data_IF_305334259785
#
_entry.id   IF_305334259785
#
_cell.length_a   1.000
_cell.length_b   1.000
_cell.length_c   1.000
_cell.angle_alpha   90.00
_cell.angle_beta   90.00
_cell.angle_gamma   90.00
#
_symmetry.space_group_name_H-M   'P 1'
#
loop_
_entity.id
_entity.type
_entity.pdbx_description
1 polymer ?
#
# COMPACT_ATOMS: atom_id res chain seq x y z
N UNK A 1 25.26 7.35 23.66
CA UNK A 1 24.42 6.38 24.48
C UNK A 1 24.05 7.50 25.83
N UNK A 2 22.57 7.28 25.63
CA UNK A 2 21.90 8.49 26.23
C UNK A 2 21.06 7.99 28.03
N UNK A 3 21.87 8.58 28.87
CA UNK A 3 21.54 7.83 30.42
C UNK A 3 20.28 8.08 30.53
N UNK A 4 19.22 8.93 29.96
CA UNK A 4 18.20 9.40 30.52
C UNK A 4 17.11 7.78 30.01
N UNK A 5 17.60 7.23 28.82
CA UNK A 5 17.01 6.41 28.37
C UNK A 5 16.75 5.20 28.86
N UNK A 6 18.01 4.97 29.89
CA UNK A 6 18.34 3.93 30.44
C UNK A 6 17.67 3.97 32.12
N UNK A 7 17.46 5.40 32.63
CA UNK A 7 16.84 5.39 33.78
C UNK A 7 15.17 5.51 33.32
N UNK A 8 14.91 5.65 32.15
CA UNK A 8 13.18 5.56 31.71
C UNK A 8 12.69 4.23 31.43
N UNK A 9 13.92 3.15 31.11
CA UNK A 9 13.81 1.91 31.21
C UNK A 9 13.62 0.65 32.27
N UNK A 10 14.45 1.48 33.21
CA UNK A 10 14.36 1.23 34.47
C UNK A 10 13.19 1.40 35.49
N UNK A 11 12.15 2.05 34.81
CA UNK A 11 10.71 2.80 35.38
C UNK A 11 9.89 2.15 34.96
N UNK A 12 10.28 1.18 33.57
CA UNK A 12 9.24 0.12 32.90
C UNK A 12 8.67 1.61 31.89
N UNK A 13 8.91 2.55 31.70
CA UNK A 13 8.35 3.42 30.51
C UNK A 13 9.40 3.58 29.47
N UNK A 14 9.20 3.30 28.58
CA UNK A 14 9.55 2.80 27.12
C UNK A 14 10.02 4.25 26.68
N UNK A 15 10.48 5.29 26.32
CA UNK A 15 10.60 6.34 25.53
C UNK A 15 11.88 6.70 24.31
N UNK A 16 11.62 7.32 23.78
CA UNK A 16 12.58 7.48 21.96
C UNK A 16 11.77 7.36 21.01
N UNK A 17 12.42 7.33 20.33
CA UNK A 17 11.44 7.68 18.38
C UNK A 17 12.06 6.55 17.52
N UNK A 18 10.92 6.13 16.81
CA UNK A 18 10.70 5.32 16.11
C UNK A 18 10.35 5.65 14.98
N UNK A 19 11.64 5.30 13.50
CA UNK A 19 11.11 6.16 12.21
C UNK A 19 10.74 4.91 11.10
N UNK A 20 9.83 5.59 10.64
CA UNK A 20 9.23 4.45 9.37
C UNK A 20 9.20 4.83 8.08
N UNK A 21 9.70 3.88 6.89
CA UNK A 21 9.56 4.26 6.11
C UNK A 21 8.34 3.25 5.78
N UNK A 22 7.38 4.46 4.98
CA UNK A 22 5.96 4.05 4.71
C UNK A 22 5.81 3.88 3.19
N UNK A 23 5.40 2.74 2.89
CA UNK A 23 4.99 2.75 1.37
C UNK A 23 3.40 3.09 1.19
N UNK A 24 3.29 3.74 0.04
CA UNK A 24 1.44 3.81 -0.50
C UNK A 24 0.04 3.01 0.76
N UNK A 25 0.22 1.43 -0.33
CA UNK A 25 -0.52 0.75 0.59
C UNK A 25 -0.88 0.64 2.06
N UNK A 26 0.29 1.06 3.20
CA UNK A 26 0.27 1.26 4.36
C UNK A 26 -0.32 2.23 4.78
N UNK A 27 -0.33 3.49 4.36
CA UNK A 27 -0.43 4.89 4.87
C UNK A 27 -1.73 4.55 5.26
N UNK A 28 -2.86 4.12 4.76
CA UNK A 28 -4.34 4.35 4.57
C UNK A 28 -4.87 3.71 5.72
N UNK A 29 -4.54 2.41 6.13
CA UNK A 29 -5.28 1.55 7.03
C UNK A 29 -3.94 0.73 8.38
N UNK A 30 -3.47 0.06 7.81
CA UNK A 30 -2.40 -0.68 8.52
C UNK A 30 -1.60 0.09 9.33
N UNK A 31 -0.89 1.21 8.85
CA UNK A 31 0.05 1.90 9.71
C UNK A 31 -0.74 2.55 10.06
N UNK A 32 -1.66 3.31 10.16
CA UNK A 32 -2.51 4.55 11.05
C UNK A 32 -3.02 3.47 12.58
N UNK A 33 -3.10 2.24 12.02
CA UNK A 33 -3.87 1.44 12.96
C UNK A 33 -3.08 1.09 14.04
N UNK A 34 -2.02 0.52 13.75
CA UNK A 34 -0.60 -0.13 14.38
C UNK A 34 -0.16 1.06 15.47
N UNK A 35 -0.21 2.37 14.50
CA UNK A 35 0.36 3.47 15.60
C UNK A 35 -0.91 3.63 16.45
N UNK A 36 -1.96 3.89 16.31
CA UNK A 36 -2.59 3.88 17.46
C UNK A 36 -2.74 2.79 18.28
N UNK A 37 -2.87 1.84 18.10
CA UNK A 37 -2.83 0.61 19.04
C UNK A 37 -1.29 0.62 19.87
N UNK A 38 -0.38 1.01 19.08
CA UNK A 38 1.04 1.04 19.86
C UNK A 38 1.19 2.18 21.23
N UNK A 39 0.79 3.36 20.48
CA UNK A 39 0.91 4.82 21.35
C UNK A 39 0.04 4.75 22.45
N UNK A 40 -1.21 4.16 22.77
CA UNK A 40 -2.16 3.76 23.69
C UNK A 40 -1.56 3.14 24.40
N UNK A 41 -0.48 2.15 24.57
CA UNK A 41 0.22 1.66 24.70
C UNK A 41 1.81 2.03 26.08
N UNK A 42 1.94 2.34 25.05
CA UNK A 42 3.71 3.41 25.21
C UNK A 42 3.44 4.88 24.40
N UNK A 43 3.26 5.75 25.61
CA UNK A 43 2.41 7.43 25.29
C UNK A 43 4.18 7.70 25.51
N UNK A 44 5.46 6.96 25.95
CA UNK A 44 6.72 8.10 25.85
C UNK A 44 7.32 7.45 24.44
N UNK A 45 6.48 6.83 23.56
CA UNK A 45 7.37 6.67 21.83
C UNK A 45 6.98 7.83 21.40
N UNK A 46 7.71 8.71 20.48
CA UNK A 46 7.68 9.42 19.20
C UNK A 46 7.19 8.84 18.34
N UNK A 47 6.84 8.40 17.19
CA UNK A 47 6.79 7.96 16.11
C UNK A 47 6.73 8.67 14.48
N UNK A 48 7.84 8.76 14.00
CA UNK A 48 7.83 9.54 12.36
C UNK A 48 7.80 8.44 11.19
N UNK A 49 7.03 8.80 10.40
CA UNK A 49 7.06 8.69 9.15
C UNK A 49 7.71 9.47 7.60
N UNK A 50 8.09 8.96 7.20
CA UNK A 50 8.89 8.85 5.95
C UNK A 50 8.01 8.81 4.53
N UNK A 51 7.15 9.57 4.02
CA UNK A 51 6.36 8.62 2.79
C UNK A 51 7.71 9.36 1.10
N UNK A 52 8.69 8.30 1.08
CA UNK A 52 9.82 8.46 -0.34
C UNK A 52 8.97 6.89 -0.95
N UNK A 53 10.16 7.17 -2.61
CA UNK A 53 10.14 5.68 -2.87
C UNK A 53 10.89 4.73 -2.80
N UNK A 54 10.40 3.77 -2.98
CA UNK A 54 11.29 2.61 -2.31
C UNK A 54 12.71 2.41 -2.04
N UNK A 55 12.59 2.80 -2.89
CA UNK A 55 14.92 3.15 -3.16
C UNK A 55 15.53 4.13 -2.03
N UNK A 56 14.92 5.60 -2.29
CA UNK A 56 14.92 6.14 -1.46
C UNK A 56 14.56 6.24 0.34
N UNK A 57 13.73 5.07 0.52
CA UNK A 57 13.42 4.72 1.97
C UNK A 57 14.48 3.81 2.08
N UNK A 58 15.32 2.89 1.42
CA UNK A 58 16.06 1.69 1.61
C UNK A 58 17.37 2.69 1.73
N UNK A 59 18.16 3.61 0.80
CA UNK A 59 19.03 4.54 1.02
C UNK A 59 19.02 5.26 2.54
N UNK A 60 18.02 5.65 2.85
CA UNK A 60 17.45 6.01 4.43
C UNK A 60 17.74 5.19 5.49
N UNK A 61 17.20 3.38 5.24
CA UNK A 61 17.13 3.02 6.06
C UNK A 61 18.74 2.44 6.48
N UNK A 62 19.98 2.20 5.64
CA UNK A 62 21.16 1.97 5.63
C UNK A 62 22.01 3.21 5.77
N UNK A 63 20.91 4.67 5.99
CA UNK A 63 21.91 5.51 6.44
C UNK A 63 21.47 5.51 7.85
N UNK A 64 20.40 4.82 8.41
CA UNK A 64 20.25 4.66 10.08
C UNK A 64 19.03 6.06 10.00
N UNK A 65 18.87 6.67 9.28
CA UNK A 65 17.66 7.60 9.05
C UNK A 65 16.08 7.27 9.24
N UNK A 66 15.71 5.80 9.22
CA UNK A 66 14.93 5.22 9.37
C UNK A 66 14.91 4.00 10.00
N UNK A 67 14.27 3.08 10.52
CA UNK A 67 14.64 1.38 11.46
C UNK A 67 14.06 0.62 10.66
N UNK A 68 12.75 0.59 9.93
CA UNK A 68 12.30 -0.31 8.81
C UNK A 68 11.01 0.55 8.31
N UNK A 69 11.14 -0.02 6.74
CA UNK A 69 10.08 -0.26 5.82
C UNK A 69 9.06 -0.83 6.57
N UNK A 70 7.32 -0.42 5.57
CA UNK A 70 6.21 -1.31 5.72
C UNK A 70 5.38 -1.04 4.53
N UNK A 71 5.45 -2.02 3.89
CA UNK A 71 4.20 -2.02 2.43
C UNK A 71 4.59 -3.23 2.13
N UNK A 72 3.96 -3.34 0.75
CA UNK A 72 4.64 -4.47 -0.32
C UNK A 72 6.04 -5.10 -0.22
N UNK A 73 6.47 -6.08 0.31
CA UNK A 73 7.90 -6.24 -0.03
C UNK A 73 8.03 -6.50 -1.36
N UNK A 74 9.43 -6.75 -1.61
CA UNK A 74 10.01 -7.05 -2.95
C UNK A 74 10.77 -8.07 -3.53
N UNK A 75 9.77 -8.89 -4.00
CA UNK A 75 10.22 -10.42 -4.55
C UNK A 75 11.86 -10.90 -4.88
N UNK A 76 11.91 -9.84 -5.72
CA UNK A 76 13.33 -10.22 -6.76
C UNK A 76 14.80 -9.35 -6.80
N UNK A 77 14.28 -8.47 -5.38
CA UNK A 77 15.43 -7.72 -4.53
C UNK A 77 16.65 -8.87 -3.65
N UNK A 78 17.38 -9.35 -4.32
CA UNK A 78 18.25 -10.12 -2.92
C UNK A 78 19.25 -8.78 -2.65
N UNK A 79 18.63 -8.02 -1.40
CA UNK A 79 19.84 -6.88 -0.52
C UNK A 79 20.35 -7.93 0.57
N UNK A 80 21.20 -8.65 0.67
CA UNK A 80 22.22 -9.25 1.49
C UNK A 80 22.25 -8.26 3.00
N UNK A 81 21.68 -7.20 2.87
CA UNK A 81 22.40 -6.21 4.14
C UNK A 81 20.78 -5.93 4.82
N UNK A 82 19.69 -6.64 3.92
CA UNK A 82 18.15 -6.64 4.10
C UNK A 82 17.63 -7.95 4.73
N UNK A 83 16.70 -7.98 5.49
CA UNK A 83 15.77 -8.42 5.64
C UNK A 83 14.45 -8.05 5.68
N UNK A 84 13.73 -9.07 5.44
CA UNK A 84 12.27 -8.87 5.11
C UNK A 84 11.38 -9.98 5.79
N UNK A 85 10.21 -9.12 6.05
CA UNK A 85 9.14 -10.21 7.55
C UNK A 85 7.74 -10.09 6.77
N UNK A 86 6.82 -11.02 6.27
CA UNK A 86 5.92 -11.21 5.31
C UNK A 86 4.87 -10.78 6.93
N UNK A 87 3.74 -10.34 6.94
CA UNK A 87 2.64 -10.13 7.61
C UNK A 87 1.37 -11.04 7.28
N UNK A 88 1.14 -10.73 6.16
CA UNK A 88 0.23 -11.16 5.28
C UNK A 88 0.19 -10.91 3.52
N UNK A 89 -0.61 -11.60 3.16
CA UNK A 89 -0.87 -11.50 1.48
C UNK A 89 -2.57 -11.08 1.48
N UNK A 90 -2.24 -10.44 0.24
CA UNK A 90 -3.63 -9.93 -0.48
C UNK A 90 -3.40 -9.40 -2.02
N UNK A 91 -4.68 -10.08 -2.40
CA UNK A 91 -4.76 -9.74 -3.86
C UNK A 91 -5.06 -8.32 -3.90
N UNK A 92 -5.09 -7.99 -5.45
CA UNK A 92 -5.74 -6.73 -6.01
C UNK A 92 -7.13 -6.66 -6.38
N UNK A 93 -7.69 -5.62 -6.24
CA UNK A 93 -9.25 -5.33 -6.13
C UNK A 93 -9.43 -4.24 -7.60
N UNK A 94 -10.05 -4.37 -8.62
CA UNK A 94 -10.69 -3.46 -9.24
C UNK A 94 -12.07 -2.28 -8.19
N UNK A 95 -11.58 -1.46 -8.37
CA UNK A 95 -12.40 -0.31 -7.52
C UNK A 95 -13.08 0.84 -8.42
N UNK A 96 -14.31 1.18 -8.03
CA UNK A 96 -15.04 1.80 -8.95
C UNK A 96 -16.42 2.93 -7.74
N UNK A 97 -16.52 4.19 -7.93
CA UNK A 97 -17.77 4.64 -7.22
C UNK A 97 -19.12 3.79 -7.35
N UNK A 98 -19.71 3.66 -6.06
CA UNK A 98 -21.57 2.83 -5.75
C UNK A 98 -22.30 3.39 -6.91
N UNK A 99 -22.77 2.66 -7.30
CA UNK A 99 -23.70 2.73 -8.37
C UNK A 99 -23.20 3.02 -10.00
N UNK A 100 -22.16 2.63 -10.13
CA UNK A 100 -21.30 2.87 -11.22
C UNK A 100 -21.94 1.63 -12.24
N UNK A 101 -22.12 2.19 -13.60
CA UNK A 101 -22.90 1.24 -14.52
C UNK A 101 -22.38 -0.10 -14.73
N UNK A 102 -20.49 -0.18 -14.78
CA UNK A 102 -20.18 -1.69 -14.16
C UNK A 102 -20.85 -2.57 -13.72
N UNK A 103 -21.49 -2.31 -12.51
CA UNK A 103 -21.89 -2.96 -11.32
C UNK A 103 -22.53 -4.11 -12.19
N UNK A 104 -23.68 -3.55 -12.85
CA UNK A 104 -24.85 -4.11 -13.05
C UNK A 104 -24.85 -4.93 -14.56
N UNK A 105 -23.62 -4.32 -15.29
CA UNK A 105 -23.27 -4.89 -16.59
C UNK A 105 -23.63 -6.44 -16.42
N UNK A 106 -24.16 -7.28 -17.41
CA UNK A 106 -23.46 -8.35 -17.61
C UNK A 106 -22.30 -9.03 -17.78
N UNK A 107 -21.33 -8.36 -18.33
CA UNK A 107 -20.29 -8.79 -18.80
C UNK A 107 -19.40 -7.57 -18.09
N UNK A 108 -19.04 -7.32 -16.93
CA UNK A 108 -18.24 -5.95 -16.90
C UNK A 108 -16.72 -5.97 -17.51
N UNK A 109 -16.05 -7.48 -17.62
CA UNK A 109 -14.79 -8.08 -17.96
C UNK A 109 -14.24 -7.37 -19.23
N UNK A 110 -15.19 -7.41 -19.94
CA UNK A 110 -15.61 -7.30 -21.41
C UNK A 110 -14.69 -5.18 -21.50
N UNK A 111 -15.95 -4.51 -20.55
CA UNK A 111 -15.54 -3.09 -20.58
C UNK A 111 -14.34 -2.89 -20.44
N UNK A 112 -13.24 -3.60 -19.22
CA UNK A 112 -12.14 -3.58 -18.85
C UNK A 112 -10.76 -2.57 -19.73
N UNK A 113 -10.99 -2.83 -21.10
CA UNK A 113 -10.02 -2.36 -22.14
C UNK A 113 -10.40 -1.22 -22.74
N UNK A 114 -12.13 -0.89 -22.46
CA UNK A 114 -12.04 0.30 -22.67
C UNK A 114 -12.52 1.68 -22.05
N UNK A 115 -12.59 0.68 -20.78
CA UNK A 115 -12.84 1.66 -19.08
C UNK A 115 -11.66 2.85 -18.96
N UNK A 116 -12.05 3.66 -18.69
CA UNK A 116 -10.98 4.78 -18.21
C UNK A 116 -9.84 4.59 -16.38
N UNK A 117 -9.35 4.30 -16.70
CA UNK A 117 -8.53 4.55 -15.65
C UNK A 117 -7.07 4.86 -14.63
N UNK A 118 -7.39 4.91 -13.87
CA UNK A 118 -6.82 5.74 -12.94
C UNK A 118 -5.61 4.54 -11.98
N UNK A 119 -4.11 4.90 -13.07
CA UNK A 119 -2.90 3.82 -12.74
C UNK A 119 -1.89 4.28 -12.14
N UNK A 120 -1.31 3.71 -11.50
CA UNK A 120 0.16 3.92 -11.08
C UNK A 120 1.23 4.02 -11.86
N UNK A 121 2.46 4.57 -11.81
CA UNK A 121 3.03 5.29 -12.96
C UNK A 121 3.98 3.64 -13.06
N UNK A 122 3.93 4.17 -14.82
CA UNK A 122 4.79 2.34 -15.31
C UNK A 122 6.22 2.27 -14.82
N UNK A 123 6.46 1.08 -14.63
CA UNK A 123 7.22 0.36 -13.78
C UNK A 123 6.88 0.30 -12.74
N UNK A 124 5.88 0.93 -12.32
CA UNK A 124 5.63 0.66 -10.28
C UNK A 124 5.18 -0.88 -10.18
N UNK A 125 5.57 -1.59 -8.96
CA UNK A 125 5.28 -3.35 -9.24
C UNK A 125 3.97 -3.45 -9.31
N UNK A 126 2.90 -2.43 -8.61
CA UNK A 126 1.14 -2.94 -8.34
C UNK A 126 1.09 -2.35 -10.42
N UNK A 127 1.49 -1.38 -10.93
CA UNK A 127 0.97 -1.77 -11.88
C UNK A 127 1.51 -3.05 -13.14
N UNK A 128 3.13 -2.79 -13.02
CA UNK A 128 3.34 -4.73 -13.63
C UNK A 128 2.31 -5.52 -13.32
N UNK A 129 1.79 -5.84 -11.83
CA UNK A 129 1.09 -6.97 -11.98
C UNK A 129 -0.40 -6.90 -12.21
N UNK A 130 -0.93 -5.59 -12.41
CA UNK A 130 -2.30 -5.04 -13.17
C UNK A 130 -1.99 -5.61 -14.64
N UNK A 131 -1.17 -5.07 -15.39
CA UNK A 131 -0.22 -5.35 -16.86
C UNK A 131 -0.20 -7.22 -16.93
N UNK A 132 0.11 -7.78 -15.92
CA UNK A 132 0.51 -9.19 -15.97
C UNK A 132 -0.91 -9.96 -16.00
N UNK A 133 -1.80 -9.69 -14.97
CA UNK A 133 -3.15 -10.18 -14.71
C UNK A 133 -4.12 -9.54 -16.63
N UNK A 134 -3.95 -8.32 -16.70
CA UNK A 134 -4.79 -8.18 -17.87
C UNK A 134 -3.99 -9.19 -19.40
N UNK A 135 -2.81 -9.51 -19.32
CA UNK A 135 -2.07 -10.35 -20.05
C UNK A 135 -2.62 -11.94 -19.77
N UNK A 136 -3.02 -12.12 -18.39
CA UNK A 136 -3.42 -13.67 -18.38
C UNK A 136 -5.32 -13.80 -18.83
N UNK A 137 -5.75 -12.58 -18.71
CA UNK A 137 -6.92 -12.16 -19.09
C UNK A 137 -7.30 -12.27 -20.46
N UNK A 138 -6.51 -12.40 -21.44
CA UNK A 138 -6.36 -12.01 -22.43
C UNK A 138 -7.09 -10.40 -23.37
N UNK A 139 -6.62 -9.55 -22.14
CA UNK A 139 -7.02 -8.13 -22.47
C UNK A 139 -6.30 -7.53 -22.95
N UNK A 140 -6.39 -6.38 -23.65
CA UNK A 140 -5.95 -5.04 -23.60
C UNK A 140 -4.74 -4.39 -22.80
N UNK A 141 -3.95 -3.90 -22.36
CA UNK A 141 -3.41 -3.27 -21.45
C UNK A 141 -3.62 -2.11 -20.97
N UNK A 142 -3.89 -1.94 -19.89
CA UNK A 142 -5.13 -0.99 -19.84
C UNK A 142 -4.46 0.33 -19.88
N UNK A 143 -5.04 1.41 -20.32
CA UNK A 143 -4.21 2.89 -21.25
C UNK A 143 -4.52 4.01 -19.57
N UNK A 144 -4.01 4.72 -19.06
CA UNK A 144 -4.12 5.47 -17.97
C UNK A 144 -4.43 6.67 -18.59
N UNK A 145 -5.79 6.99 -18.29
CA UNK A 145 -6.32 8.42 -17.85
C UNK A 145 -5.52 9.50 -17.43
N UNK A 146 -5.63 9.22 -15.92
CA UNK A 146 -4.80 9.48 -14.77
C UNK A 146 -4.15 8.49 -14.61
N UNK A 147 -2.51 9.37 -14.08
CA UNK A 147 -1.33 8.29 -13.71
C UNK A 147 -1.17 9.32 -12.66
N UNK A 148 -1.41 8.33 -11.23
CA UNK A 148 -0.88 8.52 -9.87
C UNK A 148 -0.83 7.13 -8.90
N UNK A 149 -0.20 7.46 -8.23
CA UNK A 149 0.07 6.60 -6.86
C UNK A 149 -0.52 7.24 -5.42
N UNK A 150 -1.15 8.05 -5.70
CA UNK A 150 -1.59 9.28 -4.40
C UNK A 150 -3.09 8.39 -3.98
N UNK A 151 -3.19 8.51 -3.04
CA UNK A 151 -4.73 7.66 -2.09
C UNK A 151 -5.14 8.47 -2.52
N UNK A 152 -5.03 9.57 -2.14
CA UNK A 152 -6.36 10.46 -1.94
C UNK A 152 -7.08 10.87 -3.31
N UNK A 153 -5.69 11.10 -4.40
CA UNK A 153 -6.51 11.33 -5.35
C UNK A 153 -6.80 10.36 -6.19
N UNK A 154 -6.59 8.97 -6.13
CA UNK A 154 -7.74 7.59 -6.56
C UNK A 154 -8.60 8.15 -6.02
N UNK A 155 -9.16 8.33 -4.61
CA UNK A 155 -10.05 7.83 -3.88
C UNK A 155 -11.10 9.18 -4.56
N UNK A 156 -10.69 10.43 -4.80
CA UNK A 156 -11.52 11.25 -5.56
C UNK A 156 -11.77 11.18 -6.19
N UNK A 157 -10.91 10.97 -7.37
CA UNK A 157 -11.31 10.71 -8.37
C UNK A 157 -12.39 9.44 -8.94
N UNK A 158 -12.67 8.14 -8.29
CA UNK A 158 -13.01 7.71 -7.88
C UNK A 158 -14.69 8.02 -7.62
N UNK A 159 -14.84 8.04 -6.66
CA UNK A 159 -16.04 8.81 -6.00
C UNK A 159 -16.18 10.16 -6.89
N UNK A 160 -15.70 10.37 -7.76
CA UNK A 160 -15.98 11.98 -8.56
C UNK A 160 -16.27 11.70 -10.40
N UNK A 161 -16.31 10.30 -10.71
CA UNK A 161 -16.17 10.14 -12.32
C UNK A 161 -16.21 8.49 -12.27
N UNK A 162 -16.43 7.84 -13.53
CA UNK A 162 -17.00 6.76 -13.84
C UNK A 162 -15.14 5.57 -14.29
N UNK A 163 -14.25 6.32 -13.47
CA UNK A 163 -13.04 5.82 -13.71
C UNK A 163 -12.96 4.57 -13.03
N UNK A 164 -12.10 3.44 -13.35
CA UNK A 164 -11.87 2.41 -12.28
C UNK A 164 -10.15 2.52 -11.88
N UNK A 165 -9.69 2.14 -10.84
CA UNK A 165 -8.60 1.96 -10.57
C UNK A 165 -8.10 0.59 -9.61
N UNK A 166 -7.12 -0.10 -10.08
CA UNK A 166 -6.66 -1.54 -9.16
C UNK A 166 -5.41 -0.88 -8.13
N UNK A 167 -6.26 -1.40 -6.74
CA UNK A 167 -5.52 -1.26 -5.59
C UNK A 167 -5.68 -2.59 -4.81
N UNK A 168 -4.47 -2.39 -4.35
CA UNK A 168 -4.28 -3.88 -3.10
C UNK A 168 -5.51 -3.69 -1.96
N UNK A 169 -5.88 -4.99 -1.59
CA UNK A 169 -7.48 -4.76 -1.06
C UNK A 169 -7.41 -3.98 0.36
N UNK A 170 -6.37 -3.74 1.39
CA UNK A 170 -6.52 -3.50 2.50
C UNK A 170 -6.54 -1.64 2.33
N UNK A 171 -5.65 -1.20 0.71
CA UNK A 171 -5.48 0.43 0.59
C UNK A 171 -6.69 0.87 1.02
N UNK A 172 -7.78 0.54 0.20
CA UNK A 172 -8.84 1.44 0.01
C UNK A 172 -10.46 0.54 1.11
N UNK A 173 -9.87 -0.06 2.20
CA UNK A 173 -11.12 -0.90 2.68
C UNK A 173 -11.77 -0.11 3.25
N UNK A 174 -11.62 0.93 4.27
CA UNK A 174 -12.06 2.08 4.47
C UNK A 174 -13.26 2.65 3.59
N UNK A 175 -12.97 2.65 2.63
CA UNK A 175 -14.08 3.45 1.28
C UNK A 175 -15.04 1.80 1.39
N UNK A 176 -14.79 1.13 0.79
CA UNK A 176 -15.47 -0.38 0.53
C UNK A 176 -16.31 -0.67 1.88
N UNK A 177 -16.06 -0.57 2.73
CA UNK A 177 -16.49 -0.68 4.11
C UNK A 177 -17.63 0.04 4.34
N UNK A 178 -17.85 1.56 4.29
CA UNK A 178 -18.95 2.57 4.39
C UNK A 178 -19.23 2.60 3.37
N UNK A 179 -19.22 2.13 2.10
CA UNK A 179 -19.96 2.00 1.08
C UNK A 179 -19.66 3.26 0.38
N UNK A 180 -18.64 3.85 0.03
CA UNK A 180 -18.27 4.92 -0.51
C UNK A 180 -17.41 4.74 -1.80
N UNK A 181 -17.07 3.28 -2.14
CA UNK A 181 -16.74 2.83 -2.99
C UNK A 181 -17.38 1.89 -3.53
N UNK A 182 -16.96 0.89 -4.14
CA UNK A 182 -17.50 -0.65 -4.73
C UNK A 182 -16.17 -1.73 -5.25
N UNK A 183 -16.51 -2.91 -5.01
CA UNK A 183 -15.57 -3.64 -5.79
C UNK A 183 -16.30 -4.04 -6.89
N UNK A 184 -15.38 -3.97 -8.34
CA UNK A 184 -15.89 -4.64 -9.87
C UNK A 184 -15.71 -6.00 -9.38
N UNK A 185 -17.10 -7.28 -9.66
CA UNK A 185 -16.85 -8.65 -9.40
C UNK A 185 -15.75 -9.19 -10.58
N UNK A 186 -14.58 -8.70 -11.03
CA UNK A 186 -14.01 -9.24 -11.99
C UNK A 186 -12.12 -8.97 -11.14
N UNK A 187 -12.08 -10.51 -10.68
CA UNK A 187 -10.89 -10.91 -10.35
C UNK A 187 -9.84 -10.66 -11.15
N UNK A 188 -8.78 -10.24 -10.89
CA UNK A 188 -7.50 -9.90 -11.45
C UNK A 188 -5.98 -11.04 -10.83
N UNK A 189 -6.29 -11.49 -11.83
CA UNK A 189 -5.36 -13.40 -11.56
C UNK A 189 -4.04 -12.79 -11.29
N UNK A 190 -2.96 -13.71 -10.26
CA UNK A 190 -1.72 -13.92 -10.28
C UNK A 190 -1.65 -11.86 -9.66
N UNK A 191 -2.44 -11.39 -8.89
CA UNK A 191 -2.12 -10.54 -8.44
C UNK A 191 -1.58 -10.25 -6.64
N UNK A 192 -1.32 -11.79 -6.26
CA UNK A 192 -1.11 -11.30 -5.01
C UNK A 192 0.29 -10.42 -4.19
N UNK A 193 -0.06 -9.76 -3.12
CA UNK A 193 1.05 -9.59 -2.79
C UNK A 193 1.48 -9.57 -1.28
N UNK A 194 2.80 -10.09 -0.80
CA UNK A 194 3.17 -10.32 0.39
C UNK A 194 3.32 -8.55 0.66
N UNK A 195 2.89 -8.34 2.00
CA UNK A 195 2.65 -7.24 2.82
C UNK A 195 3.60 -7.13 3.93
N UNK A 196 4.54 -6.58 4.51
CA UNK A 196 5.34 -6.84 5.48
C UNK A 196 6.10 -5.80 5.94
N UNK A 197 7.45 -5.90 6.54
CA UNK A 197 8.31 -4.99 6.94
C UNK A 197 9.56 -5.29 6.23
N UNK A 198 10.67 -4.45 5.63
CA UNK A 198 11.80 -4.50 5.64
C UNK A 198 12.97 -3.59 6.21
N UNK A 199 14.08 -4.28 7.01
CA UNK A 199 14.50 -3.93 8.01
C UNK A 199 16.46 -4.45 8.08
N UNK A 200 17.24 -3.57 8.26
CA UNK A 200 18.67 -4.03 8.14
C UNK A 200 18.86 -5.27 8.46
N UNK A 201 19.36 -5.98 8.10
CA UNK A 201 20.16 -7.34 8.88
C UNK A 201 21.34 -6.67 9.47
N UNK A 202 20.64 -7.65 10.95
CA UNK A 202 21.34 -7.33 12.35
C UNK A 202 22.88 -7.71 12.64
#
# INVERSE_FOLDING_TARGET
>A
ENIWSDIAARRGVLEGTVRIGALPLSRTRLLPSAIAAFLAQHPGITLMTNESPYESLVADMRAGNIDFIIGALRQDEDLPDLCSEALFEEDMLILLRNNHPLLRHPDPRSQLATAQWVLPRANAPARNLLDKAFVTLGLPLPQPTVETGDAAMVRGLLQGSDMLAAVSASQMRFETDNGLLSVLPVPLPDTTRRIGLTFRAG
#
